data_IF_300273024145
#
_entry.id   IF_300273024145
#
_cell.length_a   1.000
_cell.length_b   1.000
_cell.length_c   1.000
_cell.angle_alpha   90.00
_cell.angle_beta   90.00
_cell.angle_gamma   90.00
#
_symmetry.space_group_name_H-M   'P 1'
#
loop_
_entity.id
_entity.type
_entity.pdbx_description
1 polymer ?
#
# COMPACT_ATOMS: atom_id res chain seq x y z
N UNK A 1 -42.22 -11.46 -14.09
CA UNK A 1 -41.16 -11.52 -13.03
C UNK A 1 -39.83 -12.24 -13.43
N UNK A 2 -38.78 -12.01 -14.19
CA UNK A 2 -37.33 -12.19 -14.55
C UNK A 2 -36.82 -11.74 -13.72
N UNK A 3 -36.29 -12.54 -12.53
CA UNK A 3 -35.40 -12.57 -11.30
C UNK A 3 -33.98 -12.72 -12.36
N UNK A 4 -32.95 -11.70 -12.83
CA UNK A 4 -31.91 -11.42 -13.31
C UNK A 4 -30.41 -12.15 -12.18
N UNK A 5 -30.50 -13.35 -12.29
CA UNK A 5 -29.19 -13.68 -11.60
C UNK A 5 -27.62 -13.02 -11.92
N UNK A 6 -27.63 -12.15 -11.30
CA UNK A 6 -26.28 -11.15 -10.76
C UNK A 6 -25.12 -12.02 -11.08
N UNK A 7 -24.24 -11.67 -12.05
CA UNK A 7 -23.04 -12.44 -12.48
C UNK A 7 -22.58 -13.42 -11.42
N UNK A 8 -21.74 -14.74 -11.54
CA UNK A 8 -21.55 -15.37 -10.57
C UNK A 8 -20.21 -14.76 -9.71
N UNK A 9 -19.94 -14.70 -8.43
CA UNK A 9 -18.67 -14.08 -8.23
C UNK A 9 -17.73 -15.26 -8.40
N UNK A 10 -16.86 -14.57 -9.07
CA UNK A 10 -15.41 -16.14 -9.46
C UNK A 10 -14.93 -16.69 -7.85
N UNK A 11 -15.17 -17.77 -7.43
CA UNK A 11 -14.66 -18.62 -6.62
C UNK A 11 -13.13 -18.44 -6.37
N UNK A 12 -12.78 -18.14 -7.53
CA UNK A 12 -11.39 -18.33 -7.08
C UNK A 12 -10.42 -17.45 -6.81
N UNK A 13 -10.67 -16.16 -6.03
CA UNK A 13 -10.25 -14.66 -5.72
C UNK A 13 -10.72 -14.49 -4.63
N UNK A 14 -10.73 -15.27 -3.81
CA UNK A 14 -11.23 -14.47 -2.28
C UNK A 14 -10.11 -13.96 -1.21
N UNK A 15 -9.97 -12.39 -0.91
CA UNK A 15 -9.18 -11.86 -0.50
C UNK A 15 -8.97 -12.63 0.64
N UNK A 16 -7.21 -12.55 1.03
CA UNK A 16 -6.47 -13.16 1.90
C UNK A 16 -6.39 -11.75 2.64
N UNK A 17 -6.68 -11.71 4.08
CA UNK A 17 -6.60 -11.24 5.30
C UNK A 17 -5.30 -11.20 5.84
N UNK A 18 -4.14 -10.59 6.62
CA UNK A 18 -3.26 -10.56 7.25
C UNK A 18 -3.57 -9.50 8.76
N UNK A 19 -4.32 -9.95 9.67
CA UNK A 19 -4.10 -9.33 10.84
C UNK A 19 -2.72 -8.94 11.23
N UNK A 20 -2.51 -7.80 11.71
CA UNK A 20 -1.07 -6.97 12.66
C UNK A 20 -1.63 -6.78 13.94
N UNK A 21 -1.54 -7.68 14.71
CA UNK A 21 -1.92 -7.03 15.89
C UNK A 21 -0.89 -6.31 16.90
N UNK A 22 -0.87 -5.09 17.18
CA UNK A 22 -0.82 -3.87 18.09
C UNK A 22 -1.31 -3.62 18.98
N UNK A 23 -1.99 -4.02 19.51
CA UNK A 23 -3.19 -4.10 20.64
C UNK A 23 -4.31 -2.74 20.09
N UNK A 24 -4.18 -1.26 20.66
CA UNK A 24 -4.45 -0.29 19.83
C UNK A 24 -4.58 0.28 18.47
N UNK A 25 -2.94 -0.21 18.01
CA UNK A 25 -2.76 0.26 16.80
C UNK A 25 -2.88 -0.97 15.75
N UNK A 26 -3.95 -2.07 15.83
CA UNK A 26 -4.13 -3.35 15.10
C UNK A 26 -4.58 -2.41 14.19
N UNK A 27 -3.78 -3.28 12.86
CA UNK A 27 -4.35 -3.41 11.11
C UNK A 27 -4.80 -4.18 10.64
N UNK A 28 -5.81 -4.19 9.71
CA UNK A 28 -5.49 -5.22 8.85
C UNK A 28 -4.98 -5.26 7.31
N UNK A 29 -4.71 -6.11 6.45
CA UNK A 29 -3.64 -6.04 5.52
C UNK A 29 -4.71 -7.07 4.52
N UNK A 30 -5.30 -6.33 3.14
CA UNK A 30 -6.34 -6.91 2.14
C UNK A 30 -5.30 -7.33 1.43
N UNK A 31 -5.04 -8.64 1.09
CA UNK A 31 -4.62 -8.95 -0.33
C UNK A 31 -5.18 -9.65 -1.47
N UNK A 32 -5.85 -9.07 -2.51
CA UNK A 32 -6.10 -10.03 -3.86
C UNK A 32 -6.15 -9.07 -4.70
N UNK A 33 -6.33 -9.83 -5.46
CA UNK A 33 -6.79 -9.53 -7.08
C UNK A 33 -7.73 -8.40 -7.32
N UNK A 34 -7.85 -7.10 -7.72
CA UNK A 34 -9.12 -6.33 -7.16
C UNK A 34 -9.14 -5.93 -6.23
N UNK A 35 -8.21 -5.46 -5.16
CA UNK A 35 -8.63 -5.68 -3.77
C UNK A 35 -8.98 -4.05 -3.57
N UNK A 36 -8.27 -2.88 -4.18
CA UNK A 36 -9.18 -1.65 -3.79
C UNK A 36 -10.62 -1.65 -4.62
N UNK A 37 -11.94 -2.77 -4.79
CA UNK A 37 -12.72 -2.76 -4.68
C UNK A 37 -13.50 -2.45 -3.13
N UNK A 38 -12.24 -2.84 -2.22
CA UNK A 38 -12.68 -2.81 -0.93
C UNK A 38 -12.82 -1.42 -0.02
N UNK A 39 -12.09 -0.40 -1.37
CA UNK A 39 -11.65 1.06 -1.05
C UNK A 39 -12.80 1.86 -0.20
N UNK A 40 -14.07 1.61 -1.34
CA UNK A 40 -15.08 2.73 -1.22
C UNK A 40 -15.74 2.25 0.39
N UNK A 41 -15.74 0.98 0.64
CA UNK A 41 -16.36 0.44 2.05
C UNK A 41 -15.52 0.77 3.24
N UNK A 42 -14.08 0.77 2.59
CA UNK A 42 -13.25 1.66 3.86
C UNK A 42 -13.37 2.71 4.23
N UNK A 43 -13.32 3.50 2.99
CA UNK A 43 -13.32 5.13 2.96
C UNK A 43 -15.01 5.78 4.31
N UNK A 44 -16.09 4.62 3.67
CA UNK A 44 -17.48 4.96 4.21
C UNK A 44 -16.69 4.47 5.95
N UNK A 45 -16.10 3.54 6.23
CA UNK A 45 -15.59 2.93 7.76
C UNK A 45 -15.18 4.20 8.38
N UNK A 46 -14.00 4.86 7.94
CA UNK A 46 -13.74 5.87 8.02
C UNK A 46 -14.41 7.30 8.41
N UNK A 47 -15.20 7.27 7.64
CA UNK A 47 -15.77 8.63 7.84
C UNK A 47 -15.45 9.76 6.83
N UNK A 48 -14.62 9.24 5.91
CA UNK A 48 -13.99 10.12 5.05
C UNK A 48 -14.80 11.36 4.31
N UNK A 49 -13.75 12.29 4.31
CA UNK A 49 -15.24 13.59 3.63
C UNK A 49 -15.53 13.33 2.01
N UNK A 50 -15.73 14.78 1.59
CA UNK A 50 -15.78 14.69 0.23
C UNK A 50 -14.72 14.55 -0.84
N UNK A 51 -13.69 14.86 -0.29
CA UNK A 51 -12.22 15.64 -0.82
C UNK A 51 -11.20 14.18 -0.33
N UNK A 52 -10.87 13.59 -0.91
CA UNK A 52 -9.70 12.54 -0.37
C UNK A 52 -8.01 12.33 -1.06
N UNK A 53 -7.60 13.03 -0.06
CA UNK A 53 -6.38 13.25 -0.19
C UNK A 53 -5.25 12.23 -0.93
N UNK A 54 -4.60 12.18 -1.98
CA UNK A 54 -4.14 10.74 -2.64
C UNK A 54 -2.51 11.39 -3.01
N UNK A 55 -1.57 10.33 -2.48
CA UNK A 55 -0.10 11.02 -2.50
C UNK A 55 0.05 9.95 -3.40
N UNK A 56 0.99 10.20 -4.60
CA UNK A 56 1.62 9.21 -5.73
C UNK A 56 2.55 9.77 -6.46
N UNK A 57 3.16 9.03 -7.28
CA UNK A 57 4.38 9.40 -7.86
C UNK A 57 3.83 9.39 -9.69
N UNK A 58 4.85 10.03 -10.24
CA UNK A 58 4.37 10.18 -12.05
C UNK A 58 4.21 8.75 -12.80
N UNK A 59 4.52 7.46 -12.07
CA UNK A 59 4.72 6.48 -13.11
C UNK A 59 3.24 5.63 -12.93
N UNK A 60 3.04 5.52 -11.15
CA UNK A 60 1.98 4.93 -10.87
C UNK A 60 0.73 5.97 -11.30
N UNK A 61 0.81 7.59 -10.87
CA UNK A 61 -0.07 8.08 -11.49
C UNK A 61 -0.62 7.81 -12.83
N UNK A 62 0.15 7.75 -13.73
CA UNK A 62 -0.28 7.60 -15.21
C UNK A 62 -0.79 6.14 -15.44
N UNK A 63 0.17 5.41 -14.26
CA UNK A 63 -0.90 3.75 -15.11
C UNK A 63 -1.54 3.53 -14.51
N UNK A 64 -2.28 4.16 -13.33
CA UNK A 64 -3.38 3.75 -12.50
C UNK A 64 -4.23 5.22 -11.96
N UNK A 65 -3.49 5.81 -12.37
CA UNK A 65 -4.36 7.44 -11.35
C UNK A 65 -5.79 7.38 -11.51
N UNK A 66 -6.17 7.28 -13.01
CA UNK A 66 -7.85 7.33 -13.52
C UNK A 66 -8.50 6.32 -12.85
N UNK A 67 -8.24 4.99 -12.82
CA UNK A 67 -8.67 3.65 -11.71
C UNK A 67 -8.52 4.20 -10.57
N UNK A 68 -8.24 4.57 -9.69
CA UNK A 68 -8.12 4.58 -8.50
C UNK A 68 -9.01 5.80 -8.06
N UNK A 69 -8.81 7.27 -9.08
CA UNK A 69 -10.31 8.02 -9.23
C UNK A 69 -11.79 7.42 -9.77
N UNK A 70 -11.92 6.52 -10.51
CA UNK A 70 -12.97 6.44 -10.63
C UNK A 70 -13.74 5.54 -9.22
N UNK A 71 -12.48 4.62 -8.77
CA UNK A 71 -12.94 3.83 -7.50
C UNK A 71 -13.72 4.64 -6.36
N UNK A 72 -12.88 5.60 -6.02
CA UNK A 72 -13.20 6.63 -5.02
C UNK A 72 -14.06 7.28 -5.50
N UNK A 73 -14.41 8.07 -6.65
CA UNK A 73 -15.82 8.40 -7.06
C UNK A 73 -17.07 7.62 -7.21
N UNK A 74 -16.86 6.47 -7.15
CA UNK A 74 -18.44 5.41 -6.16
C UNK A 74 -19.16 5.98 -5.32
N UNK A 75 -18.35 7.04 -4.31
CA UNK A 75 -18.48 6.73 -3.21
C UNK A 75 -19.06 8.32 -3.25
N UNK A 76 -19.10 8.92 -4.42
CA UNK A 76 -19.32 10.56 -4.37
C UNK A 76 -18.65 11.02 -3.62
N UNK A 77 -17.21 10.57 -3.40
CA UNK A 77 -16.22 11.62 -3.18
C UNK A 77 -15.05 11.71 -4.11
N UNK A 78 -14.37 12.77 -4.01
CA UNK A 78 -13.36 13.63 -5.03
C UNK A 78 -11.81 13.14 -5.03
N UNK A 79 -11.07 12.57 -5.46
CA UNK A 79 -9.67 12.35 -5.30
C UNK A 79 -8.66 13.83 -5.49
N UNK A 80 -8.23 14.15 -4.61
CA UNK A 80 -7.28 15.26 -4.98
C UNK A 80 -5.67 14.64 -4.99
N UNK A 81 -5.31 14.52 -5.41
CA UNK A 81 -4.04 14.03 -6.80
C UNK A 81 -3.00 14.81 -6.28
N UNK A 82 -2.08 14.81 -5.21
CA UNK A 82 -0.46 15.00 -5.16
C UNK A 82 0.51 14.46 -5.82
N UNK A 83 1.07 14.92 -7.05
CA UNK A 83 2.14 13.52 -7.56
C UNK A 83 3.49 14.00 -7.41
N UNK A 84 4.34 13.25 -7.22
CA UNK A 84 5.72 13.53 -6.83
C UNK A 84 6.58 12.96 -7.74
N UNK A 85 7.55 13.83 -7.77
CA UNK A 85 9.12 12.62 -8.89
C UNK A 85 9.27 11.65 -8.17
N UNK A 86 9.12 10.58 -9.44
CA UNK A 86 9.55 9.26 -9.01
C UNK A 86 11.33 9.11 -8.77
N UNK A 87 10.82 8.23 -7.59
CA UNK A 87 12.27 7.30 -7.13
C UNK A 87 12.92 8.01 -5.80
N UNK A 88 14.36 7.48 -5.05
CA UNK A 88 14.37 7.65 -3.94
C UNK A 88 14.72 9.20 -3.56
N UNK A 89 14.79 9.76 -4.57
CA UNK A 89 15.63 10.96 -4.64
C UNK A 89 14.25 12.11 -4.09
N UNK A 90 13.41 12.02 -4.42
CA UNK A 90 11.86 12.50 -3.93
C UNK A 90 11.53 12.35 -2.39
N UNK A 91 12.28 11.82 -1.97
CA UNK A 91 11.88 10.81 -0.05
C UNK A 91 12.93 12.16 0.43
N UNK A 92 12.26 13.79 0.60
CA UNK A 92 12.99 14.58 1.57
C UNK A 92 12.35 15.52 1.88
N UNK A 93 12.70 16.21 2.76
CA UNK A 93 12.62 17.46 3.31
C UNK A 93 11.54 18.50 2.68
N UNK A 94 12.01 18.88 1.59
CA UNK A 94 11.08 19.62 -0.03
C UNK A 94 9.88 19.15 -0.34
N UNK A 95 9.44 17.90 -0.52
CA UNK A 95 8.82 16.81 -0.82
C UNK A 95 7.68 16.72 0.29
N UNK A 96 8.38 16.24 1.51
CA UNK A 96 7.65 16.72 2.55
C UNK A 96 6.38 17.77 2.78
N UNK A 97 7.33 18.75 2.98
CA UNK A 97 6.94 20.22 3.30
C UNK A 97 5.98 20.81 2.69
N UNK A 98 5.86 20.48 0.97
CA UNK A 98 4.71 20.62 -0.23
C UNK A 98 3.78 19.47 -0.02
N UNK A 99 3.91 18.12 0.80
CA UNK A 99 2.43 17.40 1.16
C UNK A 99 2.27 18.48 2.17
N UNK A 100 2.72 18.70 3.25
CA UNK A 100 2.00 19.18 4.70
C UNK A 100 1.36 20.18 3.83
N UNK A 101 1.96 21.37 3.33
CA UNK A 101 1.02 22.53 3.07
C UNK A 101 -0.22 22.06 2.57
N UNK A 102 -0.21 21.39 1.02
CA UNK A 102 -1.34 20.87 0.20
C UNK A 102 -2.65 20.18 0.97
N UNK A 103 -1.84 19.58 2.03
CA UNK A 103 -2.86 18.52 3.41
C UNK A 103 -3.18 19.54 3.76
N UNK A 104 -2.88 20.70 4.36
CA UNK A 104 -3.47 21.80 5.51
C UNK A 104 -4.42 22.57 4.24
N UNK A 105 -3.85 23.36 3.00
CA UNK A 105 -4.81 23.68 2.82
C UNK A 105 -6.35 23.27 2.24
N UNK A 106 -5.84 21.91 1.89
CA UNK A 106 -7.25 21.61 1.72
C UNK A 106 -8.69 21.05 3.12
N UNK A 107 -7.96 21.89 4.15
CA UNK A 107 -8.44 21.84 5.75
C UNK A 107 -9.10 20.59 5.96
N UNK A 108 -8.34 19.42 6.06
CA UNK A 108 -8.71 17.99 6.39
C UNK A 108 -8.73 18.03 7.99
N UNK A 109 -9.59 17.29 8.42
CA UNK A 109 -10.30 16.83 9.96
C UNK A 109 -8.54 15.91 9.90
N UNK A 110 -8.89 16.02 11.55
CA UNK A 110 -7.43 14.73 12.33
C UNK A 110 -8.39 13.27 12.34
N UNK A 111 -9.22 13.04 11.54
CA UNK A 111 -9.90 11.92 11.21
C UNK A 111 -9.73 11.18 9.32
N UNK A 112 -9.51 12.19 8.58
CA UNK A 112 -9.94 12.09 7.26
C UNK A 112 -8.60 11.74 7.36
N UNK A 113 -8.59 10.48 5.80
CA UNK A 113 -7.62 9.43 6.03
C UNK A 113 -6.88 10.15 4.88
N UNK A 114 -5.75 10.11 4.92
CA UNK A 114 -4.97 9.75 3.47
C UNK A 114 -4.29 8.90 2.58
N UNK A 115 -4.67 8.14 1.43
CA UNK A 115 -3.86 7.43 0.82
C UNK A 115 -2.39 7.35 0.14
N UNK A 116 -1.66 6.75 0.77
CA UNK A 116 -0.46 6.53 0.08
C UNK A 116 -0.08 5.57 -1.33
N UNK A 117 -0.20 6.05 -2.05
CA UNK A 117 -0.94 5.48 -3.51
C UNK A 117 0.64 5.21 -4.53
N UNK A 118 1.40 4.27 -4.23
CA UNK A 118 2.68 3.96 -5.09
C UNK A 118 3.80 2.82 -4.26
N UNK A 119 5.34 3.08 -4.53
CA UNK A 119 6.10 2.26 -4.12
C UNK A 119 6.19 2.36 -2.62
N UNK A 120 7.68 2.01 -1.66
CA UNK A 120 8.09 2.45 -0.63
C UNK A 120 8.44 3.93 -0.53
N UNK A 121 8.93 4.36 -1.10
CA UNK A 121 9.16 5.91 -0.97
C UNK A 121 7.44 6.50 -0.82
N UNK A 122 6.78 6.34 -1.83
CA UNK A 122 5.19 7.31 -1.42
C UNK A 122 4.89 6.53 -0.54
N UNK A 123 4.81 5.27 0.24
CA UNK A 123 4.71 5.06 1.63
C UNK A 123 5.64 5.51 1.99
N UNK A 124 6.31 5.53 2.47
CA UNK A 124 7.12 5.85 4.04
C UNK A 124 6.91 7.78 3.92
N UNK A 125 6.72 8.53 2.89
CA UNK A 125 6.85 9.96 2.53
C UNK A 125 5.56 10.44 3.26
N UNK A 126 4.86 9.75 2.56
CA UNK A 126 3.11 9.67 2.80
C UNK A 126 2.62 9.25 4.31
N UNK A 127 3.29 8.20 5.07
CA UNK A 127 3.14 8.03 6.40
C UNK A 127 4.02 8.59 7.19
N UNK A 128 4.76 9.73 6.97
CA UNK A 128 5.47 10.57 7.56
C UNK A 128 4.91 11.71 7.67
N UNK A 129 4.25 12.12 6.59
CA UNK A 129 3.49 13.71 6.65
C UNK A 129 2.18 13.26 7.67
N UNK A 130 1.49 11.92 7.46
CA UNK A 130 0.30 11.79 7.71
C UNK A 130 0.65 11.25 9.65
N UNK A 131 1.90 11.34 9.91
CA UNK A 131 2.29 11.21 11.77
C UNK A 131 2.35 12.77 11.71
N UNK A 132 3.21 13.66 11.07
CA UNK A 132 2.95 15.22 11.32
C UNK A 132 2.06 16.19 11.51
N UNK A 133 0.95 15.73 10.81
CA UNK A 133 -0.26 16.50 10.38
C UNK A 133 -1.24 16.72 11.25
N UNK A 134 -1.52 17.47 11.75
CA UNK A 134 -2.39 17.66 13.24
C UNK A 134 -1.70 16.73 14.40
N UNK A 135 -0.53 16.01 14.21
CA UNK A 135 0.18 15.25 14.95
C UNK A 135 -0.45 13.88 15.20
N UNK A 136 -0.87 13.36 14.00
CA UNK A 136 -1.23 12.30 13.94
C UNK A 136 -3.18 12.46 12.98
N UNK A 137 -2.87 11.79 11.67
CA UNK A 137 -4.13 11.65 10.55
C UNK A 137 -4.01 10.16 10.34
N UNK A 138 -5.00 9.46 10.39
CA UNK A 138 -5.01 8.14 9.37
C UNK A 138 -4.36 7.96 8.28
N UNK A 139 -3.66 7.20 7.57
CA UNK A 139 -3.02 6.77 6.25
C UNK A 139 -3.36 5.46 5.54
N UNK A 140 -3.78 5.63 5.04
CA UNK A 140 -3.98 4.18 3.86
C UNK A 140 -3.55 3.50 3.22
N UNK A 141 -2.51 2.38 3.00
CA UNK A 141 -1.52 1.94 1.96
C UNK A 141 -2.13 1.58 0.94
N UNK A 142 -1.45 1.95 -0.31
CA UNK A 142 -1.72 0.99 -1.47
C UNK A 142 -0.58 0.52 -2.17
N UNK A 143 0.49 -0.05 -1.83
CA UNK A 143 1.55 -0.53 -2.21
C UNK A 143 1.83 -1.14 -4.23
N UNK A 144 2.03 -0.54 -4.71
CA UNK A 144 2.07 -0.32 -6.09
C UNK A 144 3.70 -1.24 -6.59
N UNK A 145 4.69 -1.61 -5.54
CA UNK A 145 5.58 -2.28 -5.97
C UNK A 145 5.76 -3.95 -5.02
N UNK A 146 6.03 -4.41 -6.01
CA UNK A 146 5.88 -5.75 -4.73
C UNK A 146 7.45 -5.68 -3.66
N UNK A 147 8.31 -5.03 -3.63
CA UNK A 147 8.98 -4.61 -2.45
C UNK A 147 8.04 -3.79 -1.30
N UNK A 148 6.98 -3.12 -1.96
CA UNK A 148 6.21 -2.42 -0.38
C UNK A 148 5.44 -3.41 -0.32
N UNK A 149 4.68 -4.78 -1.00
CA UNK A 149 3.53 -5.14 -0.43
C UNK A 149 4.04 -6.26 0.27
N UNK A 150 5.54 -6.52 0.66
CA UNK A 150 5.81 -7.56 1.17
C UNK A 150 7.12 -6.99 2.09
N UNK A 151 7.18 -6.06 2.47
CA UNK A 151 8.17 -5.22 3.29
C UNK A 151 7.68 -3.91 4.24
N UNK A 152 7.89 -2.73 2.95
CA UNK A 152 7.92 -1.78 3.68
C UNK A 152 6.19 -0.86 4.12
N UNK A 153 5.20 -1.52 3.47
CA UNK A 153 3.61 -1.88 3.78
C UNK A 153 3.17 -2.03 5.39
N UNK A 154 4.07 -2.93 5.77
CA UNK A 154 4.50 -3.31 7.61
C UNK A 154 5.13 -3.12 8.15
N UNK A 155 4.67 -2.52 9.23
CA UNK A 155 5.87 -1.56 10.52
C UNK A 155 5.53 -0.81 10.80
N UNK A 156 5.00 0.33 10.15
CA UNK A 156 4.61 1.45 10.27
C UNK A 156 6.23 2.57 10.48
N UNK A 157 7.43 2.20 9.79
CA UNK A 157 8.18 2.88 9.68
C UNK A 157 8.32 3.73 8.77
N UNK A 158 7.91 4.74 9.15
CA UNK A 158 7.80 6.02 8.00
C UNK A 158 9.35 7.34 7.88
N UNK A 159 9.40 7.73 6.92
CA UNK A 159 10.51 8.91 7.16
C UNK A 159 10.80 9.53 5.82
N UNK A 160 11.66 10.53 5.81
CA UNK A 160 13.03 10.93 4.51
C UNK A 160 14.13 10.69 5.12
N UNK A 161 14.84 10.97 3.96
CA UNK A 161 16.16 10.82 3.88
C UNK A 161 16.75 12.29 4.24
N UNK A 162 18.16 12.84 4.92
CA UNK A 162 18.85 13.64 5.04
C UNK A 162 20.27 13.44 4.33
N UNK A 163 20.70 14.47 3.75
CA UNK A 163 22.35 14.58 3.64
C UNK A 163 23.18 13.55 4.67
N UNK A 164 22.72 13.80 5.67
CA UNK A 164 23.89 12.48 6.52
C UNK A 164 23.23 11.07 6.19
N UNK A 165 22.62 10.42 5.77
CA UNK A 165 22.04 8.88 5.09
C UNK A 165 20.39 9.00 4.97
N UNK A 166 20.20 7.49 4.54
CA UNK A 166 18.81 7.08 4.38
C UNK A 166 17.96 6.98 5.28
N UNK A 167 16.87 7.50 5.81
CA UNK A 167 15.84 6.56 6.83
C UNK A 167 16.40 7.15 8.37
N UNK A 168 17.21 8.62 8.29
CA UNK A 168 17.37 8.49 9.94
C UNK A 168 16.31 9.62 10.27
N UNK A 169 15.24 9.99 9.54
CA UNK A 169 14.24 10.85 10.22
C UNK A 169 12.93 10.51 9.70
N UNK A 170 12.09 9.96 10.65
CA UNK A 170 11.03 9.29 10.43
C UNK A 170 10.40 9.43 11.78
N UNK A 171 8.96 8.68 11.67
CA UNK A 171 8.20 8.29 12.66
C UNK A 171 7.49 6.56 12.70
N UNK A 172 7.47 6.18 13.82
CA UNK A 172 6.82 4.79 14.08
C UNK A 172 5.00 5.57 13.92
N UNK A 173 4.95 5.32 12.69
CA UNK A 173 3.07 5.47 12.49
C UNK A 173 2.13 4.35 11.57
N UNK A 174 1.50 3.65 12.00
CA UNK A 174 0.34 2.73 11.82
C UNK A 174 -0.22 2.88 11.08
N UNK A 175 -0.72 2.34 9.79
CA UNK A 175 -1.65 2.47 8.64
C UNK A 175 -2.92 2.20 9.57
N UNK A 176 -3.81 2.87 8.61
CA UNK A 176 -5.41 2.53 9.29
C UNK A 176 -5.76 0.72 8.96
N UNK A 177 -4.98 1.11 7.35
CA UNK A 177 -5.24 0.06 6.56
C UNK A 177 -4.44 -0.58 5.62
N UNK A 178 -4.37 -1.61 4.83
CA UNK A 178 -3.26 -1.61 3.55
C UNK A 178 -3.62 -2.68 2.42
N UNK A 179 -4.14 -2.10 1.31
CA UNK A 179 -4.94 -2.57 0.42
C UNK A 179 -3.58 -3.42 -0.58
N UNK A 180 -3.33 -4.24 -0.92
CA UNK A 180 -2.56 -5.16 -1.95
C UNK A 180 -3.34 -5.66 -3.04
N UNK A 181 -3.44 -4.70 -4.12
CA UNK A 181 -4.07 -5.08 -5.07
C UNK A 181 -2.80 -5.53 -6.07
N UNK A 182 -2.98 -7.21 -6.26
CA UNK A 182 -1.71 -7.84 -7.50
C UNK A 182 -2.06 -6.93 -8.50
N UNK A 183 -3.04 -7.10 -9.35
CA UNK A 183 -3.17 -6.39 -10.31
C UNK A 183 -2.31 -5.04 -11.04
N UNK A 184 -1.86 -4.42 -9.55
CA UNK A 184 -0.93 -3.05 -10.10
C UNK A 184 0.41 -3.89 -10.64
N UNK A 185 1.32 -4.63 -10.00
CA UNK A 185 2.17 -5.58 -9.99
C UNK A 185 2.46 -5.57 -11.68
N UNK A 186 1.34 -5.37 -12.46
CA UNK A 186 1.56 -6.06 -14.20
C UNK A 186 1.79 -4.35 -14.56
N UNK A 187 1.85 -3.66 -14.25
CA UNK A 187 2.92 -2.49 -14.69
C UNK A 187 4.14 -2.00 -14.45
N UNK A 188 4.60 -3.41 -13.28
CA UNK A 188 5.92 -3.12 -12.29
C UNK A 188 7.33 -3.56 -13.54
N UNK A 189 7.95 -3.06 -13.93
CA UNK A 189 9.08 -2.85 -14.28
C UNK A 189 9.58 -4.16 -13.95
N UNK A 190 10.02 -5.04 -14.35
CA UNK A 190 10.49 -6.57 -14.17
C UNK A 190 12.22 -6.18 -13.42
N UNK A 191 12.72 -5.44 -13.14
CA UNK A 191 13.46 -5.23 -12.36
C UNK A 191 13.45 -5.38 -10.70
N UNK A 192 12.28 -4.25 -10.79
CA UNK A 192 11.40 -4.00 -9.71
C UNK A 192 10.69 -4.81 -9.10
N UNK A 193 10.52 -5.56 -9.67
CA UNK A 193 9.13 -7.12 -9.58
C UNK A 193 10.84 -7.95 -8.95
N UNK A 194 12.07 -8.03 -9.53
CA UNK A 194 12.68 -9.39 -9.18
C UNK A 194 13.47 -8.83 -7.62
N UNK A 195 13.31 -7.25 -8.08
CA UNK A 195 14.22 -6.91 -6.47
C UNK A 195 13.23 -7.09 -5.10
N UNK A 196 11.75 -7.20 -5.43
CA UNK A 196 11.00 -7.44 -4.40
C UNK A 196 10.88 -8.71 -3.83
N UNK A 197 11.18 -9.77 -5.04
CA UNK A 197 10.86 -10.96 -4.94
C UNK A 197 12.22 -11.42 -4.07
N UNK A 198 13.37 -10.93 -4.40
CA UNK A 198 14.29 -11.25 -2.85
C UNK A 198 14.38 -11.22 -1.50
N UNK A 199 13.34 -9.75 -1.53
CA UNK A 199 12.53 -9.78 -0.13
C UNK A 199 12.04 -10.64 0.66
N UNK A 200 11.63 -11.79 -0.09
CA UNK A 200 10.09 -12.88 -0.37
C UNK A 200 11.13 -14.10 0.13
N UNK A 201 12.49 -14.06 -0.79
CA UNK A 201 13.64 -14.83 0.07
C UNK A 201 13.63 -14.55 0.58
N UNK A 202 14.33 -13.53 1.60
CA UNK A 202 14.68 -13.26 2.73
C UNK A 202 13.68 -13.79 3.97
N UNK A 203 13.02 -13.66 3.75
CA UNK A 203 11.48 -14.21 4.82
C UNK A 203 11.81 -15.62 4.86
N UNK A 204 11.93 -16.21 3.74
CA UNK A 204 11.97 -17.58 3.70
C UNK A 204 14.17 -18.61 4.57
N UNK A 205 14.77 -17.49 4.23
CA UNK A 205 16.11 -18.05 4.58
C UNK A 205 16.01 -17.39 6.16
N UNK A 206 15.76 -16.51 6.53
CA UNK A 206 15.82 -16.04 7.99
C UNK A 206 15.12 -16.87 9.26
N UNK A 207 13.97 -17.25 8.69
CA UNK A 207 13.31 -18.09 9.88
C UNK A 207 11.85 -18.67 9.16
N UNK A 208 11.87 -19.62 8.08
CA UNK A 208 11.06 -20.04 7.60
C UNK A 208 11.24 -21.24 6.52
N UNK A 209 12.23 -21.98 6.84
CA UNK A 209 13.09 -23.08 6.00
C UNK A 209 11.57 -23.89 5.03
N UNK A 210 10.57 -23.28 5.76
CA UNK A 210 9.23 -24.52 4.97
C UNK A 210 9.00 -23.39 3.50
N UNK A 211 9.10 -22.15 3.77
CA UNK A 211 8.33 -21.07 2.62
C UNK A 211 9.96 -20.91 1.98
N UNK A 212 11.01 -21.03 2.08
CA UNK A 212 12.48 -21.10 1.45
C UNK A 212 11.82 -22.10 0.54
N UNK A 213 11.63 -23.89 0.37
CA UNK A 213 11.31 -24.86 -0.25
C UNK A 213 10.42 -24.73 -0.67
N UNK A 214 9.18 -23.96 -0.88
CA UNK A 214 7.89 -23.58 -1.23
C UNK A 214 8.39 -22.85 -2.21
N UNK A 215 9.51 -21.42 -2.26
CA UNK A 215 9.65 -19.93 -3.12
C UNK A 215 10.33 -21.26 -4.35
N UNK A 216 11.39 -22.43 -4.42
CA UNK A 216 12.21 -23.23 -5.05
C UNK A 216 11.10 -23.85 -5.89
N UNK A 217 9.88 -24.30 -5.93
CA UNK A 217 8.93 -24.34 -6.60
C UNK A 217 8.13 -23.72 -7.02
N UNK A 218 7.76 -22.72 -6.38
CA UNK A 218 6.93 -21.79 -7.17
C UNK A 218 7.67 -20.08 -7.55
N UNK A 219 9.14 -19.59 -7.66
CA UNK A 219 9.62 -18.53 -7.82
C UNK A 219 8.89 -18.21 -9.03
N UNK A 220 9.47 -18.94 -10.19
CA UNK A 220 8.87 -18.44 -11.73
C UNK A 220 6.99 -18.21 -11.81
N UNK A 221 6.33 -18.74 -11.23
CA UNK A 221 4.80 -18.45 -10.93
C UNK A 221 4.60 -17.38 -10.61
N UNK A 222 5.63 -16.67 -9.57
CA UNK A 222 5.80 -15.15 -9.09
C UNK A 222 6.21 -14.18 -9.85
N UNK A 223 7.42 -14.88 -10.60
CA UNK A 223 7.75 -13.72 -10.96
C UNK A 223 7.28 -13.62 -12.50
N UNK A 224 6.20 -14.57 -12.98
CA UNK A 224 4.94 -14.51 -13.98
C UNK A 224 3.49 -13.40 -13.40
N UNK A 225 3.64 -13.25 -12.23
CA UNK A 225 2.32 -12.92 -11.82
C UNK A 225 1.02 -14.02 -11.71
N UNK A 226 1.83 -15.04 -11.39
CA UNK A 226 0.53 -15.95 -11.30
C UNK A 226 -0.21 -15.94 -10.24
N UNK A 227 -1.97 -15.46 -10.29
CA UNK A 227 -2.20 -15.04 -9.00
C UNK A 227 -2.54 -15.76 -7.67
N UNK A 228 -2.59 -16.84 -7.84
CA UNK A 228 -2.39 -17.76 -6.45
C UNK A 228 -0.75 -17.35 -6.18
N UNK A 229 -0.19 -17.92 -6.38
CA UNK A 229 1.36 -17.89 -5.99
C UNK A 229 2.12 -16.65 -5.80
N UNK A 230 1.43 -15.42 -6.60
CA UNK A 230 1.73 -13.94 -5.58
C UNK A 230 1.35 -13.87 -4.30
N UNK A 231 0.28 -14.00 -4.67
CA UNK A 231 -1.20 -13.81 -3.53
C UNK A 231 -0.74 -14.69 -2.17
N UNK A 232 -0.31 -15.89 -2.12
CA UNK A 232 0.36 -16.74 -1.20
C UNK A 232 1.64 -15.71 -0.97
N UNK A 233 2.71 -15.70 -1.80
CA UNK A 233 4.23 -14.90 -1.60
C UNK A 233 4.02 -13.59 -0.43
N UNK A 234 3.29 -13.19 -0.98
CA UNK A 234 2.63 -11.52 -0.23
C UNK A 234 2.39 -11.77 1.09
N UNK A 235 1.37 -12.97 0.83
CA UNK A 235 0.73 -13.01 2.26
C UNK A 235 1.53 -13.50 3.65
N UNK A 236 2.62 -14.73 2.94
CA UNK A 236 3.19 -15.19 3.79
C UNK A 236 4.39 -14.23 4.16
N UNK A 237 4.34 -13.00 3.02
CA UNK A 237 6.14 -12.13 3.64
C UNK A 237 5.34 -11.17 4.65
N UNK A 238 4.28 -10.88 4.32
CA UNK A 238 3.48 -9.75 5.64
C UNK A 238 3.27 -10.13 6.77
N UNK A 239 2.69 -11.91 6.95
CA UNK A 239 2.85 -12.99 8.43
C UNK A 239 4.48 -12.66 9.26
N UNK A 240 4.75 -12.90 8.02
CA UNK A 240 6.63 -12.97 8.57
C UNK A 240 7.04 -12.08 9.48
N UNK A 241 6.52 -10.51 9.03
CA UNK A 241 6.99 -8.89 9.27
C UNK A 241 6.13 -8.94 10.27
N UNK A 242 5.09 -9.43 10.26
CA UNK A 242 4.03 -8.82 11.72
C UNK A 242 4.60 -9.45 12.52
N UNK A 243 5.02 -10.63 12.40
CA UNK A 243 5.64 -11.59 13.56
C UNK A 243 6.67 -10.84 14.14
N UNK A 244 7.89 -10.23 13.34
CA UNK A 244 8.57 -10.11 13.80
C UNK A 244 8.35 -8.12 14.48
N UNK A 245 7.50 -6.89 13.89
CA UNK A 245 7.42 -6.06 14.42
C UNK A 245 6.32 -6.15 16.11
#
# INVERSE_FOLDING_TARGET
MTCAVGPARNVMNQPIDVHVDLAARSYDITIAIDALNALPDLLDRLQAKSIIPVITDEHVHAAHGAMLQEIIAQTGRKAHVLILPPGENSKNWQQLGKILEELLGLNLGRKDPIIAFGGGVVGDITGFAASMLKRGCPFIQIPTSLLAQVDSSVGGKTGVNSSYGKNLIGAFHQPAHVLIDTALLASLPKRELQAGYAEIVKYGLIDDPSFFAWLEQHGTEILHLEPKATAQAIATSCQAKARIV
#
